data_IF_430459385133
#
_entry.id   IF_430459385133
#
_cell.length_a   1.000
_cell.length_b   1.000
_cell.length_c   1.000
_cell.angle_alpha   90.00
_cell.angle_beta   90.00
_cell.angle_gamma   90.00
#
_symmetry.space_group_name_H-M   'P 1'
#
loop_
_entity.id
_entity.type
_entity.pdbx_description
1 polymer ?
#
# COMPACT_ATOMS: atom_id res chain seq x y z
N UNK A 1 -6.91 2.30 -0.33
CA UNK A 1 -6.62 3.56 0.21
C UNK A 1 -7.13 4.81 -0.34
N UNK A 2 -6.96 5.93 0.31
CA UNK A 2 -7.36 7.11 -0.03
C UNK A 2 -5.96 8.01 -0.81
N UNK A 3 -6.20 8.46 -1.71
CA UNK A 3 -4.76 8.93 -2.07
C UNK A 3 -5.00 10.88 -1.33
N UNK A 4 -4.18 11.21 -1.00
CA UNK A 4 -4.09 12.83 -0.75
C UNK A 4 -4.21 14.19 -2.05
N UNK A 5 -6.18 13.57 -2.37
CA UNK A 5 -5.92 14.86 -3.14
C UNK A 5 -5.85 16.34 -2.58
N UNK A 6 -5.55 17.46 -3.26
CA UNK A 6 -5.76 18.76 -3.23
C UNK A 6 -7.14 19.62 -3.42
N UNK A 7 -7.59 18.17 -3.83
CA UNK A 7 -9.16 18.58 -4.33
C UNK A 7 -10.18 18.62 -3.43
N UNK A 8 -11.43 18.38 -3.53
CA UNK A 8 -12.54 17.92 -2.43
C UNK A 8 -12.75 16.80 -2.65
N UNK A 9 -12.85 15.72 -2.79
CA UNK A 9 -13.12 14.61 -2.93
C UNK A 9 -11.54 13.93 -4.06
N UNK A 10 -11.49 12.63 -3.67
CA UNK A 10 -10.53 11.76 -4.53
C UNK A 10 -11.16 10.03 -4.47
N UNK A 11 -10.66 9.34 -5.55
CA UNK A 11 -10.61 8.15 -5.59
C UNK A 11 -10.48 7.26 -4.79
N UNK A 12 -11.05 6.34 -4.22
CA UNK A 12 -10.28 5.11 -3.69
C UNK A 12 -9.39 4.15 -4.42
N UNK A 13 -8.18 4.10 -4.45
CA UNK A 13 -7.65 2.63 -5.38
C UNK A 13 -7.44 1.70 -4.24
N UNK A 14 -6.80 0.33 -4.94
CA UNK A 14 -6.21 -0.52 -4.28
C UNK A 14 -4.84 -0.13 -4.66
N UNK A 15 -3.97 -0.68 -3.75
CA UNK A 15 -2.58 -1.06 -3.46
C UNK A 15 -1.57 -1.63 -2.31
N UNK A 16 -1.11 -2.51 -2.45
CA UNK A 16 -0.61 -3.11 -1.78
C UNK A 16 -0.79 -2.80 -0.09
N UNK A 17 -0.99 -3.85 0.48
CA UNK A 17 -1.56 -3.38 2.39
C UNK A 17 -0.53 -3.69 2.87
N UNK A 18 -0.34 -2.62 3.83
CA UNK A 18 0.62 -2.10 4.76
C UNK A 18 0.13 -2.05 6.12
N UNK A 19 0.97 -2.33 7.23
CA UNK A 19 0.17 -2.13 8.63
C UNK A 19 0.37 -1.23 9.19
N UNK A 20 1.47 -0.43 8.43
CA UNK A 20 1.57 1.25 9.18
C UNK A 20 0.97 2.53 8.60
N UNK A 21 0.21 2.08 7.04
CA UNK A 21 -0.14 3.17 6.37
C UNK A 21 -1.41 3.62 7.13
N UNK A 22 -1.87 5.02 7.80
CA UNK A 22 -3.29 5.48 7.88
C UNK A 22 -4.10 5.53 6.71
N UNK A 23 -3.64 5.43 5.58
CA UNK A 23 -4.92 5.83 4.33
C UNK A 23 -5.23 4.55 3.99
N UNK A 24 -4.99 3.16 4.21
CA UNK A 24 -5.61 2.17 4.55
C UNK A 24 -6.26 1.86 5.48
N UNK A 25 -6.48 2.45 6.45
CA UNK A 25 -7.57 2.71 7.29
C UNK A 25 -8.68 3.07 7.49
N UNK A 26 -9.94 1.72 7.97
CA UNK A 26 -10.75 2.56 8.18
C UNK A 26 -12.05 1.70 9.15
N UNK A 27 -12.64 3.02 9.83
CA UNK A 27 -14.41 1.92 10.35
C UNK A 27 -15.49 1.81 10.01
N UNK A 28 -15.80 1.14 10.10
CA UNK A 28 -17.30 0.43 10.20
C UNK A 28 -18.43 1.11 11.07
N UNK A 29 -19.06 2.22 10.52
CA UNK A 29 -19.83 2.87 11.44
C UNK A 29 -21.62 3.06 10.88
N UNK A 30 -22.79 2.58 10.92
CA UNK A 30 -23.56 2.82 10.49
C UNK A 30 -23.70 2.16 9.06
N UNK A 31 -23.32 1.26 9.46
CA UNK A 31 -23.58 0.29 8.41
C UNK A 31 -22.41 0.72 6.82
N UNK A 32 -21.23 1.39 6.99
CA UNK A 32 -20.98 2.18 6.07
C UNK A 32 -19.50 2.21 6.58
N UNK A 33 -18.21 2.13 5.55
CA UNK A 33 -17.08 2.62 5.60
C UNK A 33 -16.67 3.83 5.43
N UNK A 34 -15.91 4.39 6.68
CA UNK A 34 -15.64 5.65 7.18
C UNK A 34 -14.07 5.28 7.32
N UNK A 35 -13.48 6.87 6.65
CA UNK A 35 -11.73 6.77 7.00
C UNK A 35 -11.56 6.56 8.58
N UNK A 36 -10.63 6.62 9.06
CA UNK A 36 -10.05 6.20 10.67
C UNK A 36 -10.38 7.42 11.43
N UNK A 37 -10.37 8.76 10.81
CA UNK A 37 -10.65 9.86 11.40
C UNK A 37 -12.12 10.29 11.61
N UNK A 38 -12.95 8.97 11.14
CA UNK A 38 -14.47 9.47 11.13
C UNK A 38 -14.35 10.98 10.06
N UNK A 39 -13.65 11.47 9.41
CA UNK A 39 -14.23 12.72 8.85
C UNK A 39 -15.10 11.89 7.34
N UNK A 40 -14.44 11.26 6.56
CA UNK A 40 -15.28 11.01 4.83
C UNK A 40 -15.93 9.56 5.38
N UNK A 41 -16.73 9.53 4.49
CA UNK A 41 -17.23 8.18 4.35
C UNK A 41 -17.24 7.70 2.83
N UNK A 42 -17.19 6.20 2.96
CA UNK A 42 -16.95 6.22 1.42
C UNK A 42 -18.20 5.87 0.50
N UNK A 43 -17.90 6.87 -0.84
CA UNK A 43 -18.51 6.41 -2.04
C UNK A 43 -18.84 5.84 -2.54
N UNK A 44 -19.40 5.30 -3.59
CA UNK A 44 -19.75 4.06 -4.80
C UNK A 44 -20.18 4.72 -6.03
N UNK A 45 -20.29 4.81 -6.98
CA UNK A 45 -20.64 4.48 -8.35
C UNK A 45 -19.99 3.81 -9.52
N UNK A 46 -21.16 3.18 -10.03
CA UNK A 46 -20.77 2.46 -10.90
C UNK A 46 -19.86 0.98 -10.71
N UNK A 47 -18.16 1.59 -11.20
CA UNK A 47 -17.28 0.84 -10.99
C UNK A 47 -16.24 1.62 -10.03
N UNK A 48 -16.70 2.41 -9.53
CA UNK A 48 -15.23 3.40 -8.97
C UNK A 48 -16.32 3.78 -7.39
N UNK A 49 -15.08 3.97 -6.74
CA UNK A 49 -15.27 4.45 -5.29
C UNK A 49 -14.33 5.73 -5.22
N UNK A 50 -15.01 6.51 -4.13
CA UNK A 50 -14.47 7.89 -3.98
C UNK A 50 -14.36 8.34 -2.39
N UNK A 51 -14.15 9.24 -1.94
CA UNK A 51 -14.25 9.72 -0.96
C UNK A 51 -14.45 11.65 -1.25
N UNK A 52 -15.37 12.44 -0.33
CA UNK A 52 -15.56 13.50 -0.53
C UNK A 52 -15.22 14.28 0.72
N UNK A 53 -15.03 15.77 0.80
CA UNK A 53 -15.40 16.26 1.89
C UNK A 53 -16.53 16.93 2.06
N UNK A 54 -17.18 17.55 0.92
CA UNK A 54 -18.63 17.06 0.98
C UNK A 54 -19.55 16.51 1.37
N UNK A 55 -20.37 16.18 2.61
CA UNK A 55 -20.80 15.14 3.09
C UNK A 55 -21.96 15.25 1.89
N UNK A 56 -22.91 16.23 1.74
CA UNK A 56 -23.90 16.05 0.19
C UNK A 56 -24.02 15.73 -0.39
N UNK A 57 -22.21 15.10 -0.78
CA UNK A 57 -22.25 14.81 -2.66
C UNK A 57 -23.11 13.45 -2.14
N UNK A 58 -23.34 12.82 -3.77
CA UNK A 58 -24.42 11.03 -3.77
C UNK A 58 -23.69 10.34 -3.72
N UNK A 59 -24.17 9.22 -3.78
CA UNK A 59 -23.15 7.68 -3.68
C UNK A 59 -23.15 7.39 -3.03
N UNK A 60 -23.35 7.80 -1.50
CA UNK A 60 -23.19 7.06 0.07
C UNK A 60 -23.35 5.11 -0.09
N UNK A 61 -22.09 4.78 0.14
CA UNK A 61 -21.84 3.65 0.07
C UNK A 61 -22.55 2.93 1.49
N UNK A 62 -23.16 1.97 1.50
CA UNK A 62 -23.85 1.54 2.64
C UNK A 62 -24.13 -0.36 2.26
N UNK A 63 -23.47 -0.98 3.20
CA UNK A 63 -23.56 -2.57 3.51
C UNK A 63 -24.32 -2.95 3.95
N UNK A 64 -24.84 -4.09 3.06
CA UNK A 64 -26.49 -4.65 3.12
C UNK A 64 -25.93 -4.95 4.78
N UNK A 65 -27.26 -5.43 5.46
CA UNK A 65 -27.75 -6.22 6.66
C UNK A 65 -27.34 -6.88 7.11
N UNK A 66 -26.98 -7.71 5.45
CA UNK A 66 -26.91 -9.77 5.36
C UNK A 66 -25.55 -9.39 5.73
N UNK A 67 -24.50 -8.69 6.41
CA UNK A 67 -23.15 -8.16 6.31
C UNK A 67 -22.69 -8.24 7.82
N UNK A 68 -23.57 -8.00 9.11
CA UNK A 68 -23.94 -8.20 10.17
C UNK A 68 -22.57 -8.98 10.68
N UNK A 69 -22.18 -10.19 10.14
CA UNK A 69 -21.36 -11.27 10.83
C UNK A 69 -20.02 -10.94 10.26
N UNK A 70 -19.79 -10.30 8.76
CA UNK A 70 -18.46 -10.16 8.44
C UNK A 70 -17.99 -8.68 9.25
N UNK A 71 -18.80 -7.97 9.26
CA UNK A 71 -18.53 -6.68 10.37
C UNK A 71 -17.69 -6.75 10.96
N UNK A 72 -18.24 -7.95 12.26
CA UNK A 72 -17.96 -8.03 13.07
C UNK A 72 -16.82 -9.57 13.63
N UNK A 73 -16.22 -9.85 11.97
CA UNK A 73 -15.29 -10.93 11.72
C UNK A 73 -13.99 -10.01 12.26
N UNK A 74 -13.00 -10.64 13.29
CA UNK A 74 -11.58 -10.21 13.58
C UNK A 74 -10.57 -11.08 12.42
N UNK A 75 -10.61 -10.90 11.14
CA UNK A 75 -10.00 -11.58 10.23
C UNK A 75 -7.83 -12.07 10.74
N UNK A 76 -7.23 -12.30 10.69
CA UNK A 76 -6.00 -12.44 10.85
C UNK A 76 -5.37 -11.83 8.93
N UNK A 77 -4.21 -10.45 9.79
CA UNK A 77 -3.87 -10.15 7.85
C UNK A 77 -3.02 -11.32 7.13
N UNK A 78 -3.61 -11.22 6.10
CA UNK A 78 -3.11 -12.32 4.80
C UNK A 78 -2.14 -11.58 4.53
N UNK A 79 -1.34 -10.25 5.09
CA UNK A 79 0.08 -9.96 4.56
C UNK A 79 0.31 -8.87 5.77
N UNK A 80 1.68 -8.54 6.45
CA UNK A 80 1.77 -7.56 7.11
C UNK A 80 2.94 -6.78 6.67
N UNK A 81 3.10 -6.52 5.36
CA UNK A 81 4.00 -5.62 4.96
C UNK A 81 4.13 -4.13 5.84
N UNK A 82 5.49 -3.75 5.69
CA UNK A 82 5.38 -2.07 5.95
C UNK A 82 5.36 -1.20 4.82
N UNK A 83 5.21 -0.15 4.64
CA UNK A 83 5.33 1.02 4.33
C UNK A 83 7.00 1.82 4.55
N UNK A 84 8.15 1.75 3.99
CA UNK A 84 8.91 2.66 4.02
C UNK A 84 9.67 3.19 3.37
N UNK A 85 10.82 3.82 3.62
CA UNK A 85 11.92 3.94 2.43
C UNK A 85 13.22 3.84 2.91
N UNK A 86 14.48 3.76 1.75
CA UNK A 86 15.92 3.54 2.47
C UNK A 86 17.02 4.47 1.57
N UNK A 87 17.25 5.31 2.46
CA UNK A 87 18.21 6.32 1.74
C UNK A 87 19.41 6.95 2.56
N UNK A 88 20.33 7.54 2.15
CA UNK A 88 21.72 7.64 2.62
C UNK A 88 21.69 9.10 2.44
N UNK A 89 22.58 9.96 3.14
CA UNK A 89 23.12 11.18 2.88
C UNK A 89 24.27 11.31 2.24
N UNK A 90 24.75 12.73 1.03
CA UNK A 90 25.95 12.39 0.43
C UNK A 90 25.98 13.77 0.71
N UNK A 91 26.75 14.69 1.56
CA UNK A 91 27.06 16.01 1.44
C UNK A 91 25.66 16.49 2.58
N UNK A 92 25.10 17.69 1.57
CA UNK A 92 23.71 18.45 1.95
C UNK A 92 22.46 17.43 1.60
N UNK A 93 22.95 16.27 0.31
CA UNK A 93 21.68 15.68 -0.02
C UNK A 93 21.27 14.81 0.78
N UNK A 94 19.99 14.16 0.63
CA UNK A 94 19.80 12.96 0.96
C UNK A 94 18.92 11.90 -0.15
N UNK A 95 19.08 10.94 -0.76
CA UNK A 95 19.65 10.05 -1.35
C UNK A 95 18.42 8.60 -0.87
N UNK A 96 17.14 8.56 -2.39
CA UNK A 96 16.74 7.18 -2.09
C UNK A 96 16.74 6.44 -2.89
N UNK A 97 16.89 5.00 -1.90
CA UNK A 97 16.61 3.50 -3.54
C UNK A 97 15.89 3.88 -4.42
N UNK A 98 16.09 3.34 -5.22
CA UNK A 98 14.43 3.21 -6.21
C UNK A 98 15.31 2.20 -7.30
N UNK A 99 14.53 1.76 -8.14
CA UNK A 99 14.77 0.22 -9.35
C UNK A 99 15.35 1.26 -10.09
N UNK A 100 16.74 0.65 -10.84
CA UNK A 100 17.69 1.03 -11.52
C UNK A 100 18.35 1.88 -10.99
N UNK A 101 18.32 2.11 -9.34
CA UNK A 101 19.33 3.56 -9.07
C UNK A 101 19.28 4.16 -7.53
N UNK A 102 19.58 5.42 -7.85
CA UNK A 102 18.98 6.05 -6.29
C UNK A 102 18.35 7.74 -6.70
N UNK A 103 17.38 8.00 -5.76
CA UNK A 103 16.90 9.83 -6.48
C UNK A 103 16.99 10.53 -5.26
N UNK A 104 16.81 11.67 -5.09
CA UNK A 104 16.57 12.94 -4.13
C UNK A 104 15.01 12.46 -3.72
N UNK A 105 13.92 12.07 -4.76
CA UNK A 105 12.44 11.71 -3.85
C UNK A 105 12.20 10.54 -3.08
N UNK A 106 11.38 10.78 -2.49
CA UNK A 106 11.17 9.75 -1.53
C UNK A 106 10.33 8.64 -2.32
N UNK A 107 11.44 7.31 -2.19
CA UNK A 107 10.73 6.44 -2.84
C UNK A 107 10.38 5.09 -2.12
N UNK A 108 8.87 5.24 -2.38
CA UNK A 108 8.24 3.45 -1.09
C UNK A 108 8.82 2.38 -1.56
N UNK A 109 8.86 1.58 -0.53
CA UNK A 109 9.46 -0.02 -0.78
C UNK A 109 8.79 -0.56 0.53
N UNK A 110 7.97 -1.74 0.09
CA UNK A 110 6.87 -2.27 0.52
C UNK A 110 8.25 -3.57 1.51
N UNK A 111 8.04 -3.69 2.57
CA UNK A 111 9.36 -4.29 3.38
C UNK A 111 7.92 -5.41 3.80
N UNK A 112 7.77 -6.79 3.33
CA UNK A 112 7.19 -8.01 3.96
C UNK A 112 8.33 -8.58 5.17
N UNK A 113 8.03 -8.72 6.57
CA UNK A 113 8.81 -9.37 7.19
C UNK A 113 8.90 -10.75 7.14
N UNK A 114 7.77 -11.54 6.79
CA UNK A 114 7.48 -13.09 7.01
C UNK A 114 8.65 -13.34 5.65
N UNK A 115 8.42 -12.93 4.38
CA UNK A 115 9.17 -13.08 3.02
C UNK A 115 10.71 -12.63 3.00
N UNK A 116 10.59 -11.70 3.67
CA UNK A 116 11.93 -11.27 3.54
C UNK A 116 12.45 -9.85 2.29
N UNK A 117 10.77 -9.77 1.70
CA UNK A 117 11.07 -8.82 0.69
C UNK A 117 11.03 -7.45 0.65
N UNK A 118 11.81 -6.93 -0.21
CA UNK A 118 11.96 -5.25 0.02
C UNK A 118 11.23 -5.06 -1.19
N UNK A 119 10.14 -4.30 -1.70
CA UNK A 119 9.19 -4.32 -3.02
C UNK A 119 8.61 -2.67 -3.27
N UNK A 120 9.18 -2.67 -4.88
CA UNK A 120 8.70 -1.81 -5.16
C UNK A 120 7.35 -1.49 -6.07
N UNK A 121 6.54 -0.64 -5.48
CA UNK A 121 5.14 -0.81 -6.49
C UNK A 121 4.69 -0.25 -7.74
N UNK A 122 4.51 -0.64 -8.60
CA UNK A 122 4.10 0.03 -10.05
C UNK A 122 2.31 0.06 -9.82
N UNK A 123 2.21 1.41 -9.76
CA UNK A 123 0.34 1.14 -10.04
C UNK A 123 -0.22 1.48 -11.00
N UNK A 124 0.56 1.87 -12.21
CA UNK A 124 -0.10 1.35 -13.09
C UNK A 124 -0.45 0.11 -13.79
N UNK A 125 0.58 -0.47 -13.65
CA UNK A 125 0.68 -2.24 -14.01
C UNK A 125 0.35 -2.93 -12.39
N UNK A 126 0.00 -2.24 -11.25
CA UNK A 126 -0.66 -3.06 -10.12
C UNK A 126 0.59 -4.42 -9.61
N UNK A 127 1.84 -3.90 -10.33
CA UNK A 127 3.02 -5.32 -10.16
C UNK A 127 3.92 -4.59 -8.77
N UNK A 128 4.12 -5.97 -8.42
CA UNK A 128 5.02 -5.99 -7.21
C UNK A 128 6.91 -6.13 -7.82
N UNK A 129 8.06 -5.41 -7.74
CA UNK A 129 9.11 -5.61 -7.84
C UNK A 129 10.12 -5.76 -6.75
N UNK A 130 10.80 -6.81 -6.42
CA UNK A 130 11.12 -6.90 -5.61
C UNK A 130 12.67 -6.90 -6.00
N UNK A 131 13.57 -6.12 -4.87
CA UNK A 131 14.88 -6.03 -4.97
C UNK A 131 15.64 -7.30 -4.81
N UNK A 132 16.78 -8.23 -5.10
CA UNK A 132 17.34 -9.32 -4.90
C UNK A 132 18.80 -8.79 -4.89
N UNK A 133 19.49 -9.76 -4.56
CA UNK A 133 20.99 -9.94 -4.66
C UNK A 133 21.28 -10.88 -5.94
N UNK A 134 22.70 -10.09 -6.54
CA UNK A 134 23.13 -11.40 -7.43
C UNK A 134 24.51 -11.83 -7.08
N UNK A 135 25.11 -10.82 -5.76
CA UNK A 135 26.40 -11.05 -5.22
C UNK A 135 26.96 -12.28 -5.42
N UNK A 136 26.59 -13.56 -5.33
CA UNK A 136 27.72 -14.85 -5.40
C UNK A 136 28.48 -14.83 -4.77
N UNK A 137 29.25 -15.47 -6.00
CA UNK A 137 30.84 -15.39 -4.85
C UNK A 137 31.91 -13.90 -5.04
N UNK A 138 31.00 -13.11 -5.06
CA UNK A 138 31.93 -11.89 -5.47
C UNK A 138 32.08 -10.76 -4.30
N UNK A 139 32.69 -10.00 -4.25
CA UNK A 139 32.67 -9.20 -2.98
C UNK A 139 31.42 -8.07 -2.90
N UNK A 140 31.12 -7.66 -4.14
CA UNK A 140 29.85 -6.59 -4.29
C UNK A 140 29.70 -7.40 -5.95
N UNK A 141 28.10 -6.85 -6.19
CA UNK A 141 27.55 -7.06 -7.02
C UNK A 141 26.32 -5.59 -6.88
N UNK A 142 25.62 -5.49 -8.27
CA UNK A 142 24.45 -4.66 -8.15
C UNK A 142 23.23 -5.28 -7.84
N UNK A 143 22.32 -4.75 -7.08
CA UNK A 143 21.29 -5.86 -6.48
C UNK A 143 20.12 -5.18 -8.27
N UNK A 144 19.10 -6.26 -8.30
CA UNK A 144 18.52 -6.43 -9.32
C UNK A 144 16.97 -5.90 -8.89
N UNK A 145 16.23 -5.51 -9.88
CA UNK A 145 15.23 -5.62 -9.41
C UNK A 145 13.90 -6.89 -10.61
N UNK A 146 13.36 -7.31 -9.56
CA UNK A 146 12.45 -8.21 -10.97
C UNK A 146 10.91 -8.28 -9.91
N UNK A 147 10.08 -8.75 -11.16
CA UNK A 147 8.65 -9.16 -10.76
C UNK A 147 8.18 -10.58 -9.68
N UNK A 148 8.05 -10.07 -8.66
CA UNK A 148 7.27 -10.85 -7.51
C UNK A 148 6.17 -10.94 -7.42
N UNK A 149 5.90 -11.38 -6.18
CA UNK A 149 4.62 -11.59 -5.44
C UNK A 149 5.09 -11.24 -3.90
N UNK A 150 4.09 -11.23 -3.26
CA UNK A 150 4.09 -10.92 -1.30
C UNK A 150 3.34 -12.27 -1.06
N UNK A 151 3.41 -13.32 -1.46
CA UNK A 151 3.16 -14.82 -1.20
C UNK A 151 4.42 -15.09 -0.22
N UNK A 152 4.34 -15.84 0.99
CA UNK A 152 5.31 -16.30 1.23
C UNK A 152 6.14 -17.60 0.64
N UNK A 153 7.57 -17.33 0.48
CA UNK A 153 8.39 -17.36 -0.02
C UNK A 153 8.81 -19.28 0.80
N UNK A 154 9.14 -20.46 0.09
CA UNK A 154 9.37 -21.66 1.23
C UNK A 154 10.83 -20.88 1.06
N UNK A 155 11.57 -21.16 2.49
CA UNK A 155 12.74 -21.29 2.73
C UNK A 155 13.80 -21.75 1.56
N UNK A 156 13.17 -22.85 0.96
CA UNK A 156 14.03 -24.01 0.21
C UNK A 156 13.76 -23.31 -1.32
N UNK A 157 13.10 -22.08 -1.82
CA UNK A 157 13.22 -21.52 -3.26
C UNK A 157 13.60 -20.28 -3.69
N UNK A 158 14.52 -19.86 -3.72
CA UNK A 158 15.21 -18.66 -3.67
C UNK A 158 15.02 -17.73 -4.96
#
# INVERSE_FOLDING_TARGET
SVVKGETNWDYVHLRPCTINDPLQRWIVKDNSFWTADKRYRLKDYNWYAYISKNSGDRYNHTLDSSMSDWINTVATPGNISILTSIAWNLGSDRYFIRSGGSDKNTTPIYYNPESGHLAQYNPVSGSLYCMYSRVGSYNWNWVTWALCSDAPISKDNP
#
